data_IF_519104044799
#
_entry.id   IF_519104044799
#
_cell.length_a   1.000
_cell.length_b   1.000
_cell.length_c   1.000
_cell.angle_alpha   90.00
_cell.angle_beta   90.00
_cell.angle_gamma   90.00
#
_symmetry.space_group_name_H-M   'P 1'
#
loop_
_entity.id
_entity.type
_entity.pdbx_description
1 polymer ?
#
# COMPACT_ATOMS: atom_id res chain seq x y z
N UNK A 1 7.48 -6.40 9.30
CA UNK A 1 6.67 -6.38 8.12
C UNK A 1 7.46 -6.78 6.79
N UNK A 2 6.66 -7.15 5.97
CA UNK A 2 7.34 -7.81 4.62
C UNK A 2 6.52 -7.34 3.25
N UNK A 3 7.27 -6.48 2.10
CA UNK A 3 6.30 -6.07 0.86
C UNK A 3 6.88 -6.36 -0.01
N UNK A 4 6.53 -6.60 -1.32
CA UNK A 4 6.24 -7.45 -2.70
C UNK A 4 5.72 -5.62 -3.75
N UNK A 5 6.62 -5.82 -4.68
CA UNK A 5 6.09 -4.26 -5.55
C UNK A 5 5.69 -5.25 -6.67
N UNK A 6 4.99 -5.46 -7.54
CA UNK A 6 4.98 -6.01 -9.25
C UNK A 6 4.25 -4.85 -9.90
N UNK A 7 4.76 -4.40 -11.08
CA UNK A 7 4.56 -3.96 -12.21
C UNK A 7 4.35 -5.01 -13.38
N UNK A 8 3.22 -4.70 -14.08
CA UNK A 8 2.70 -5.27 -15.25
C UNK A 8 2.02 -6.84 -14.63
N UNK A 9 1.92 -7.24 -13.68
CA UNK A 9 2.12 -8.99 -12.58
C UNK A 9 3.91 -9.20 -12.92
N UNK A 10 4.80 -7.97 -13.11
CA UNK A 10 6.27 -9.23 -12.90
C UNK A 10 6.95 -8.20 -11.83
N UNK A 11 7.61 -9.59 -10.52
CA UNK A 11 7.82 -8.77 -9.36
C UNK A 11 9.56 -8.04 -9.93
N UNK A 12 8.94 -7.03 -8.94
CA UNK A 12 10.42 -5.71 -9.18
C UNK A 12 10.87 -5.52 -7.62
N UNK A 13 10.73 -5.70 -6.68
CA UNK A 13 10.82 -5.87 -6.01
C UNK A 13 10.36 -6.45 -4.52
N UNK A 14 11.12 -6.94 -3.45
CA UNK A 14 10.36 -7.70 -2.03
C UNK A 14 11.32 -7.39 -0.96
N UNK A 15 11.17 -7.38 -0.50
CA UNK A 15 12.08 -6.66 1.40
C UNK A 15 11.07 -7.08 2.36
N UNK A 16 11.87 -8.05 3.53
CA UNK A 16 11.56 -8.08 4.84
C UNK A 16 12.05 -6.94 6.00
N UNK A 17 10.78 -5.95 6.00
CA UNK A 17 11.07 -4.88 7.62
C UNK A 17 11.35 -5.25 8.36
N UNK A 18 12.11 -5.14 9.48
CA UNK A 18 12.33 -5.21 10.84
C UNK A 18 12.43 -4.48 11.85
N UNK A 19 10.99 -3.90 11.93
CA UNK A 19 11.08 -2.50 12.85
C UNK A 19 10.81 -2.71 13.94
N UNK A 20 11.68 -2.45 14.99
CA UNK A 20 12.37 -2.67 16.50
C UNK A 20 11.32 -1.03 17.09
N UNK A 21 10.72 -2.42 18.05
CA UNK A 21 9.20 -0.98 18.71
C UNK A 21 8.21 -0.44 17.52
N UNK A 22 6.83 -1.36 17.67
CA UNK A 22 5.49 -0.66 17.47
C UNK A 22 5.07 -0.23 18.59
N UNK A 23 5.68 0.94 19.27
CA UNK A 23 5.26 1.89 20.52
C UNK A 23 3.49 2.07 19.83
N UNK A 24 2.49 1.66 20.88
CA UNK A 24 1.32 1.72 20.60
C UNK A 24 0.24 2.72 20.83
N UNK A 25 1.13 3.99 20.51
CA UNK A 25 0.65 4.83 21.49
C UNK A 25 -0.11 6.38 20.04
N UNK A 26 0.55 6.39 19.25
CA UNK A 26 0.75 7.59 18.08
C UNK A 26 0.07 6.70 16.75
N UNK A 27 -0.53 7.52 16.31
CA UNK A 27 -0.55 7.30 14.21
C UNK A 27 0.51 7.22 13.45
N UNK A 28 1.25 5.98 13.43
CA UNK A 28 2.66 5.47 12.71
C UNK A 28 2.05 5.67 11.24
N UNK A 29 3.05 5.83 10.33
CA UNK A 29 3.25 5.56 8.84
C UNK A 29 4.61 4.84 8.81
N UNK A 30 4.48 4.05 7.87
CA UNK A 30 5.62 3.87 7.62
C UNK A 30 6.30 3.82 5.94
N UNK A 31 6.92 4.18 5.61
CA UNK A 31 6.84 4.94 4.33
C UNK A 31 7.95 3.56 3.15
N UNK A 32 7.45 2.93 2.19
CA UNK A 32 8.39 1.97 1.49
C UNK A 32 9.22 3.68 0.45
N UNK A 33 10.73 2.87 0.72
CA UNK A 33 11.44 4.44 -0.27
C UNK A 33 11.68 3.57 -1.46
N UNK A 34 11.39 2.57 -2.08
CA UNK A 34 11.42 1.79 -3.40
C UNK A 34 11.28 2.73 -4.28
N UNK A 35 11.88 3.30 -5.48
CA UNK A 35 11.55 4.28 -6.33
C UNK A 35 11.51 3.09 -7.88
N UNK A 36 10.30 2.94 -8.09
CA UNK A 36 9.96 2.25 -9.33
C UNK A 36 9.60 3.28 -10.76
N UNK A 37 9.83 2.92 -11.61
CA UNK A 37 9.31 3.04 -13.04
C UNK A 37 8.07 2.76 -13.75
N UNK A 38 6.88 3.82 -13.26
CA UNK A 38 5.67 2.88 -13.84
C UNK A 38 5.22 4.39 -15.75
N UNK A 39 5.15 3.47 -16.54
CA UNK A 39 4.60 4.27 -17.65
C UNK A 39 3.33 4.30 -17.54
N UNK A 40 2.54 5.27 -18.09
CA UNK A 40 1.63 5.92 -18.69
C UNK A 40 0.70 4.41 -18.96
N UNK A 41 -0.85 4.16 -18.31
CA UNK A 41 -1.15 2.51 -18.64
C UNK A 41 -0.82 1.57 -17.71
N UNK A 42 0.39 1.92 -17.26
CA UNK A 42 0.82 0.76 -16.62
C UNK A 42 -0.05 -0.24 -15.69
N UNK A 43 -0.08 -1.10 -15.17
CA UNK A 43 -0.52 -1.12 -13.84
C UNK A 43 0.79 -1.82 -12.73
N UNK A 44 0.59 -1.59 -11.68
CA UNK A 44 1.27 -1.83 -10.56
C UNK A 44 0.48 -2.11 -9.49
N UNK A 45 1.30 -3.17 -8.15
CA UNK A 45 0.31 -3.63 -6.87
C UNK A 45 1.16 -3.80 -6.12
N UNK A 46 1.12 -3.35 -5.12
CA UNK A 46 1.52 -3.32 -4.10
C UNK A 46 1.13 -4.14 -2.79
N UNK A 47 1.90 -5.21 -2.33
CA UNK A 47 1.36 -6.11 -1.44
C UNK A 47 2.34 -6.38 -0.17
N UNK A 48 1.91 -5.98 0.94
CA UNK A 48 2.07 -5.84 2.22
C UNK A 48 1.38 -7.19 3.35
N UNK A 49 2.64 -7.92 3.82
CA UNK A 49 2.12 -8.53 4.99
C UNK A 49 2.73 -7.71 6.11
N UNK A 50 1.92 -7.35 6.98
CA UNK A 50 1.77 -6.94 8.29
C UNK A 50 2.02 -8.24 9.21
N UNK A 51 3.03 -8.08 9.95
CA UNK A 51 3.37 -8.84 10.76
C UNK A 51 2.58 -9.23 12.27
N UNK A 52 1.65 -10.32 12.50
CA UNK A 52 1.40 -10.42 14.01
C UNK A 52 2.69 -10.14 14.73
N UNK A 53 1.86 -9.61 16.04
CA UNK A 53 3.05 -9.70 16.98
C UNK A 53 3.79 -10.53 17.22
N UNK A 54 5.17 -10.57 16.79
CA UNK A 54 5.87 -11.34 17.09
C UNK A 54 6.30 -11.93 18.68
N UNK A 55 5.83 -11.29 19.78
CA UNK A 55 5.60 -11.98 20.99
C UNK A 55 4.65 -12.51 21.75
N UNK A 56 3.41 -11.87 20.96
CA UNK A 56 2.10 -12.43 21.41
C UNK A 56 1.35 -13.44 19.96
N UNK A 57 1.90 -13.16 19.34
CA UNK A 57 1.46 -13.86 18.24
C UNK A 57 -0.29 -13.57 18.14
N UNK A 58 -0.92 -12.45 17.93
CA UNK A 58 -1.81 -11.54 18.37
C UNK A 58 -1.72 -10.97 16.96
N UNK A 59 -3.14 -10.65 16.56
CA UNK A 59 -3.51 -9.62 15.40
C UNK A 59 -2.85 -8.52 16.05
N UNK A 60 -2.40 -7.69 15.27
CA UNK A 60 -2.00 -6.30 15.28
C UNK A 60 -3.05 -5.56 15.02
N UNK A 61 -3.78 -4.76 15.81
CA UNK A 61 -4.86 -3.84 15.09
C UNK A 61 -4.30 -2.57 14.96
N UNK A 62 -4.07 -1.99 13.55
CA UNK A 62 -3.52 -1.14 13.13
C UNK A 62 -4.53 0.25 12.72
N UNK A 63 -4.41 1.66 12.13
CA UNK A 63 -5.15 2.15 11.63
C UNK A 63 -4.97 1.99 9.97
N UNK A 64 -6.15 2.37 10.04
CA UNK A 64 -7.12 2.35 8.40
C UNK A 64 -7.91 3.61 7.93
N UNK A 65 -7.23 3.47 6.70
CA UNK A 65 -8.40 4.64 6.04
C UNK A 65 -9.59 4.20 5.65
N UNK A 66 -10.29 5.10 5.66
CA UNK A 66 -12.01 4.90 5.07
C UNK A 66 -12.51 5.66 4.17
N UNK A 67 -13.74 5.42 3.53
CA UNK A 67 -14.45 6.83 2.37
C UNK A 67 -13.58 6.92 1.00
N UNK A 68 -13.15 5.57 0.86
CA UNK A 68 -11.82 5.44 -0.75
C UNK A 68 -13.26 6.04 -1.78
N UNK A 69 -12.45 6.60 -2.42
CA UNK A 69 -13.40 6.90 -4.06
C UNK A 69 -12.90 6.19 -5.25
N UNK A 70 -14.25 5.94 -5.66
CA UNK A 70 -14.17 5.54 -6.91
C UNK A 70 -13.48 6.20 -7.85
N UNK A 71 -12.71 6.02 -8.77
CA UNK A 71 -11.66 6.14 -9.83
C UNK A 71 -12.67 7.54 -10.88
N UNK A 72 -13.83 6.67 -11.40
CA UNK A 72 -15.15 7.21 -11.83
C UNK A 72 -15.54 8.81 -11.54
N UNK A 73 -15.37 9.21 -10.50
CA UNK A 73 -15.21 10.26 -9.59
C UNK A 73 -14.41 11.53 -9.29
N UNK A 74 -13.04 11.29 -9.29
CA UNK A 74 -12.03 11.61 -8.90
C UNK A 74 -11.11 11.96 -10.33
N UNK A 75 -11.72 13.02 -10.86
CA UNK A 75 -11.17 14.10 -11.88
C UNK A 75 -9.44 14.77 -10.96
N UNK A 76 -8.92 13.81 -11.08
CA UNK A 76 -7.22 14.26 -10.23
C UNK A 76 -6.90 14.86 -11.84
N UNK A 77 -7.03 15.79 -12.97
CA UNK A 77 -6.37 16.29 -13.86
C UNK A 77 -5.14 16.59 -13.55
N UNK A 78 -4.57 17.16 -12.16
CA UNK A 78 -3.49 17.72 -11.75
C UNK A 78 -2.56 16.93 -10.64
N UNK A 79 -3.34 15.42 -10.28
CA UNK A 79 -2.36 14.81 -9.52
C UNK A 79 -2.27 13.96 -10.35
N UNK A 80 -1.14 13.10 -10.79
CA UNK A 80 -0.73 11.83 -12.08
C UNK A 80 -2.17 11.05 -12.13
N UNK A 81 -2.62 10.68 -13.11
CA UNK A 81 -3.72 10.05 -13.38
C UNK A 81 -4.17 8.32 -13.00
N UNK A 82 -3.65 8.23 -11.40
CA UNK A 82 -3.89 6.80 -10.82
C UNK A 82 -5.56 6.39 -10.61
N UNK A 83 -5.68 5.08 -11.02
CA UNK A 83 -6.78 4.89 -11.37
C UNK A 83 -6.80 2.82 -10.55
N UNK A 84 -7.30 3.57 -8.93
CA UNK A 84 -7.38 2.32 -8.11
C UNK A 84 -8.36 1.55 -8.81
N UNK A 85 -8.03 -0.13 -8.51
CA UNK A 85 -8.56 -1.01 -8.53
C UNK A 85 -8.59 -1.92 -7.69
N UNK A 86 -9.47 -2.79 -7.72
CA UNK A 86 -9.34 -4.33 -6.98
C UNK A 86 -8.39 -5.01 -6.82
N UNK A 87 -7.59 -5.38 -6.38
CA UNK A 87 -6.55 -6.61 -6.03
C UNK A 87 -7.13 -7.89 -5.58
N UNK A 88 -7.31 -8.75 -6.02
CA UNK A 88 -7.60 -10.40 -5.82
C UNK A 88 -6.47 -11.14 -5.27
N UNK A 89 -5.50 -9.88 -4.44
CA UNK A 89 -4.59 -10.80 -4.04
C UNK A 89 -4.56 -10.24 -2.58
N UNK A 90 -5.61 -9.13 -2.87
CA UNK A 90 -5.41 -8.55 -1.10
C UNK A 90 -6.55 -9.40 -0.12
N UNK A 91 -5.84 -9.91 1.12
CA UNK A 91 -6.51 -11.12 1.67
C UNK A 91 -7.14 -10.58 3.07
N UNK A 92 -6.47 -9.25 3.05
CA UNK A 92 -7.11 -8.58 5.00
C UNK A 92 -7.58 -7.58 4.60
N UNK A 93 -8.87 -7.49 3.74
CA UNK A 93 -9.87 -6.33 3.75
C UNK A 93 -9.17 -5.30 3.35
N UNK A 94 -8.16 -4.25 2.69
CA UNK A 94 -8.13 -3.28 1.82
C UNK A 94 -8.39 -3.52 0.94
N UNK A 95 -9.19 -2.56 0.60
CA UNK A 95 -10.17 -2.58 -0.95
C UNK A 95 -9.70 -1.04 -1.57
N UNK A 96 -10.79 -0.42 -2.89
CA UNK A 96 -10.65 1.06 -2.81
C UNK A 96 -11.12 1.79 -2.23
N UNK A 97 -12.05 1.12 -0.91
CA UNK A 97 -13.28 1.69 -0.51
C UNK A 97 -12.92 1.75 1.32
N UNK A 98 -11.78 1.50 1.30
CA UNK A 98 -10.95 0.93 3.10
C UNK A 98 -9.79 0.33 3.33
N UNK A 99 -9.44 0.55 4.02
CA UNK A 99 -7.82 -0.39 4.44
C UNK A 99 -6.71 0.37 4.80
N UNK A 100 -5.33 -0.36 4.22
CA UNK A 100 -4.31 0.60 3.80
C UNK A 100 -4.18 1.32 2.63
N UNK A 101 -2.51 2.05 2.70
CA UNK A 101 -2.15 2.37 1.56
C UNK A 101 -2.48 3.60 1.43
N UNK A 102 -2.84 4.68 2.21
CA UNK A 102 -3.89 5.84 2.22
C UNK A 102 -2.43 6.96 1.56
N UNK A 103 -1.63 6.36 0.80
CA UNK A 103 -0.22 7.46 0.13
C UNK A 103 0.09 6.74 -0.95
N UNK A 104 0.56 7.41 -2.04
CA UNK A 104 1.53 7.38 -2.92
C UNK A 104 2.46 8.39 -3.19
N UNK A 105 3.76 8.19 -2.86
CA UNK A 105 4.70 9.34 -3.33
C UNK A 105 5.35 9.14 -5.08
N UNK A 106 5.32 10.12 -5.77
CA UNK A 106 5.84 9.99 -7.07
C UNK A 106 5.91 11.41 -7.79
N UNK A 107 7.03 10.94 -8.64
CA UNK A 107 7.52 12.38 -9.72
C UNK A 107 7.12 12.21 -10.62
N UNK A 108 7.15 13.24 -11.24
CA UNK A 108 6.62 12.93 -12.80
C UNK A 108 8.19 13.39 -13.86
N UNK A 109 8.52 12.43 -14.64
CA UNK A 109 10.03 12.39 -14.98
C UNK A 109 10.00 13.35 -16.33
#
# INVERSE_FOLDING_TARGET
MKYQVTVDGTEVEKETIVASGWEDEYYYRHRLNGIYPVMAGQKFEIIVWIAKSLASNTDVTTYRGARGEEYDKVENEHMGLFKLEYASSSDNGTSINCGHFPEIFYFLG
#
